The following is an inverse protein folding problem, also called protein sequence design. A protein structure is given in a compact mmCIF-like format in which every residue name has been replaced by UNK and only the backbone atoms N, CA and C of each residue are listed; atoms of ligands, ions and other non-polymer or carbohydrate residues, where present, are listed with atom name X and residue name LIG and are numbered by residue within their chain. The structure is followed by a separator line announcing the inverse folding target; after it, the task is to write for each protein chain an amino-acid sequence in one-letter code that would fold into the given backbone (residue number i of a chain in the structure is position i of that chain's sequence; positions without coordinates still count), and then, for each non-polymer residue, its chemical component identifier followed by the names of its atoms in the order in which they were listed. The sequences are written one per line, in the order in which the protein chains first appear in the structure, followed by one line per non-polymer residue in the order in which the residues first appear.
data_IF_778805063119
#
_entry.id   IF_778805063119
#
_cell.length_a   1.000
_cell.length_b   1.000
_cell.length_c   1.000
_cell.angle_alpha   90.00
_cell.angle_beta   90.00
_cell.angle_gamma   90.00
#
_symmetry.space_group_name_H-M   'P 1'
#
loop_
_entity.id
_entity.type
_entity.pdbx_description
1 polymer ?
#
# COMPACT_ATOMS: atom_id res chain seq x y z
N UNK A 1 34.98 -1.47 -6.31
CA UNK A 1 35.99 -1.18 -7.57
C UNK A 1 34.45 -2.44 -8.06
N UNK A 2 33.82 -2.05 -9.16
CA UNK A 2 33.41 -2.64 -10.13
C UNK A 2 32.04 -1.97 -10.67
N UNK A 3 32.61 -1.19 -11.53
CA UNK A 3 30.97 -0.43 -12.38
C UNK A 3 30.40 -1.72 -13.61
N UNK A 4 28.94 -1.96 -13.99
CA UNK A 4 28.65 -2.26 -15.02
C UNK A 4 27.75 -1.41 -15.51
N UNK A 5 27.70 -0.08 -16.20
CA UNK A 5 27.67 0.03 -18.07
C UNK A 5 26.04 -0.59 -18.09
N UNK A 6 25.37 0.68 -17.98
CA UNK A 6 24.35 0.70 -18.85
C UNK A 6 24.62 0.45 -20.59
N UNK A 7 23.68 -0.20 -21.61
CA UNK A 7 23.92 -0.36 -22.56
C UNK A 7 22.78 0.26 -22.97
N UNK A 8 23.48 1.24 -24.14
CA UNK A 8 22.76 2.46 -24.93
C UNK A 8 22.53 1.18 -26.00
N UNK A 9 21.16 0.91 -26.58
CA UNK A 9 20.63 0.63 -27.87
C UNK A 9 20.61 1.68 -28.57
N UNK A 10 21.47 2.01 -29.71
CA UNK A 10 21.97 2.44 -31.26
C UNK A 10 21.01 1.97 -31.76
N UNK A 11 19.70 3.36 -32.41
CA UNK A 11 19.18 2.89 -33.28
C UNK A 11 19.83 3.16 -34.96
N UNK A 12 19.60 2.02 -35.55
CA UNK A 12 19.93 1.90 -37.30
C UNK A 12 18.91 2.91 -37.84
N UNK A 13 19.54 3.67 -38.50
CA UNK A 13 18.97 4.77 -39.65
C UNK A 13 19.27 4.13 -41.05
N UNK A 14 17.49 3.60 -41.16
CA UNK A 14 17.52 2.91 -42.67
C UNK A 14 17.43 3.85 -43.38
N UNK A 15 17.70 4.23 -44.55
CA UNK A 15 17.87 5.23 -45.57
C UNK A 15 16.76 3.96 -46.76
N UNK A 16 15.20 4.77 -46.42
CA UNK A 16 14.57 4.29 -47.94
C UNK A 16 13.89 5.24 -48.75
N UNK A 17 14.11 5.49 -49.79
CA UNK A 17 12.85 5.93 -50.80
C UNK A 17 12.06 6.53 -51.23
N UNK A 18 12.23 8.31 -51.46
CA UNK A 18 10.78 8.94 -52.15
C UNK A 18 10.02 8.21 -53.04
N UNK A 19 8.52 8.33 -52.79
CA UNK A 19 7.77 7.92 -54.21
C UNK A 19 6.35 8.44 -53.80
N UNK A 20 6.37 9.84 -53.82
CA UNK A 20 5.05 10.53 -54.11
C UNK A 20 3.27 9.90 -54.26
N UNK A 21 2.46 11.30 -53.32
CA UNK A 21 1.20 11.72 -53.46
C UNK A 21 0.27 11.07 -52.40
N UNK A 22 -0.21 12.20 -52.44
CA UNK A 22 -1.68 12.23 -51.61
C UNK A 22 -2.37 11.46 -50.10
N UNK A 23 -1.56 11.88 -48.93
CA UNK A 23 -2.46 11.77 -47.91
C UNK A 23 -2.16 12.83 -46.50
N UNK A 24 -3.32 13.11 -46.33
CA UNK A 24 -3.67 14.48 -44.85
C UNK A 24 -2.61 14.06 -43.97
N UNK A 25 -1.69 15.34 -44.05
CA UNK A 25 -0.75 15.52 -42.92
C UNK A 25 -1.53 15.81 -41.99
N UNK A 26 -1.85 14.32 -41.37
CA UNK A 26 -1.85 14.64 -39.82
C UNK A 26 -0.11 15.14 -38.76
N UNK A 27 -0.34 15.99 -38.60
CA UNK A 27 0.66 16.18 -37.79
C UNK A 27 -0.23 15.27 -36.09
N UNK A 28 0.80 14.58 -35.49
CA UNK A 28 0.68 14.49 -34.44
C UNK A 28 1.95 15.08 -33.72
N UNK A 29 0.98 15.80 -32.75
CA UNK A 29 1.43 16.81 -31.87
C UNK A 29 1.99 15.22 -31.13
N UNK A 30 3.18 15.06 -31.25
CA UNK A 30 3.74 14.31 -29.98
C UNK A 30 3.74 15.49 -28.68
N UNK A 31 2.64 15.21 -27.92
CA UNK A 31 2.73 16.28 -26.41
C UNK A 31 3.37 15.37 -25.69
N UNK A 32 4.56 16.29 -25.68
CA UNK A 32 5.80 15.69 -24.61
C UNK A 32 5.05 16.10 -23.22
N UNK A 33 4.62 15.03 -22.78
CA UNK A 33 4.46 15.59 -21.02
C UNK A 33 5.68 15.84 -20.47
N UNK A 34 5.75 17.35 -20.21
CA UNK A 34 6.87 17.87 -19.62
C UNK A 34 5.87 17.30 -18.09
N UNK A 35 7.16 16.61 -17.86
CA UNK A 35 6.79 16.22 -15.93
C UNK A 35 6.94 17.61 -15.69
N UNK A 36 6.00 18.03 -15.11
CA UNK A 36 5.71 19.05 -14.32
C UNK A 36 6.60 19.14 -13.30
N UNK A 37 7.51 19.90 -13.35
CA UNK A 37 8.51 20.24 -12.02
C UNK A 37 7.31 20.27 -10.82
N UNK A 38 7.82 19.68 -9.66
CA UNK A 38 6.82 19.30 -8.51
C UNK A 38 6.78 20.39 -7.53
N UNK A 39 5.64 20.98 -8.35
CA UNK A 39 4.58 21.67 -7.34
C UNK A 39 5.28 20.98 -5.87
N UNK A 40 5.74 22.15 -4.69
CA UNK A 40 5.51 21.93 -3.80
C UNK A 40 4.48 20.92 -2.83
N UNK A 41 4.80 19.41 -2.99
CA UNK A 41 3.33 18.97 -2.64
C UNK A 41 3.14 19.15 -1.01
N UNK A 42 2.07 19.63 -1.05
CA UNK A 42 1.21 19.33 0.36
C UNK A 42 1.83 18.69 1.09
N UNK A 43 2.39 18.61 2.48
CA UNK A 43 2.66 17.39 3.01
C UNK A 43 1.62 16.12 3.16
N UNK A 44 1.86 15.46 3.00
CA UNK A 44 1.13 14.00 2.87
C UNK A 44 0.35 14.04 4.04
N UNK A 45 0.70 14.03 5.59
CA UNK A 45 0.29 13.96 6.77
C UNK A 45 -0.84 15.60 6.39
N UNK A 46 -0.16 16.48 6.23
CA UNK A 46 -1.27 17.70 6.67
C UNK A 46 -2.64 17.42 5.29
N UNK A 47 -2.73 16.39 3.97
CA UNK A 47 -3.62 16.01 3.65
C UNK A 47 -4.67 15.30 4.00
N UNK A 48 -3.71 14.15 4.95
CA UNK A 48 -4.75 13.34 5.82
C UNK A 48 -5.65 14.30 6.99
N UNK A 49 -4.48 14.91 7.44
CA UNK A 49 -5.16 15.70 8.81
C UNK A 49 -6.58 16.28 8.18
N UNK A 50 -6.54 17.36 7.51
CA UNK A 50 -7.35 17.75 6.64
C UNK A 50 -8.39 17.24 6.41
N UNK A 51 -8.45 15.62 5.59
CA UNK A 51 -9.36 14.80 5.50
C UNK A 51 -10.08 14.41 6.87
N UNK A 52 -9.33 13.92 7.74
CA UNK A 52 -9.64 13.73 9.37
C UNK A 52 -10.62 15.08 9.69
N UNK A 53 -10.26 15.89 9.82
CA UNK A 53 -11.03 17.25 10.42
C UNK A 53 -12.19 17.00 9.83
N UNK A 54 -11.73 17.06 8.21
CA UNK A 54 -13.39 17.57 7.85
C UNK A 54 -14.66 16.32 7.82
N UNK A 55 -13.93 15.02 8.31
CA UNK A 55 -14.73 14.27 8.63
C UNK A 55 -15.54 13.94 9.91
N UNK A 56 -14.69 14.63 10.69
CA UNK A 56 -15.19 15.56 12.27
C UNK A 56 -16.26 16.18 12.09
N UNK A 57 -15.72 17.13 11.05
CA UNK A 57 -17.18 18.38 10.91
C UNK A 57 -18.45 17.91 10.48
N UNK A 58 -18.37 16.77 9.15
CA UNK A 58 -19.27 16.71 9.02
C UNK A 58 -20.12 15.54 9.56
N UNK A 59 -19.61 14.76 10.77
CA UNK A 59 -20.34 14.50 11.87
C UNK A 59 -20.60 14.68 13.05
N UNK A 60 -20.24 16.15 13.06
CA UNK A 60 -20.11 17.02 14.17
C UNK A 60 -19.61 16.07 15.86
N UNK A 61 -18.57 15.58 15.68
CA UNK A 61 -17.50 14.67 16.16
C UNK A 61 -16.86 15.64 16.82
N UNK A 62 -16.90 16.08 18.43
CA UNK A 62 -15.73 16.47 18.76
C UNK A 62 -14.38 15.91 19.13
N UNK A 63 -13.03 16.24 18.88
CA UNK A 63 -11.97 15.16 18.79
C UNK A 63 -11.59 15.07 20.47
N UNK A 64 -10.98 14.10 20.62
CA UNK A 64 -10.46 13.85 22.15
C UNK A 64 -9.21 14.80 22.53
N UNK A 65 -9.07 15.26 23.55
CA UNK A 65 -8.03 16.04 24.12
C UNK A 65 -6.59 15.10 23.54
N UNK A 66 -5.51 15.81 23.55
CA UNK A 66 -3.96 15.96 22.95
C UNK A 66 -3.72 14.89 24.02
N UNK A 67 -3.11 13.44 23.90
CA UNK A 67 -2.81 12.37 24.23
C UNK A 67 -1.14 13.18 25.56
N UNK A 68 -1.41 12.64 26.78
CA UNK A 68 0.09 13.48 27.61
C UNK A 68 1.25 12.54 26.93
N UNK A 69 2.24 13.00 27.54
CA UNK A 69 3.27 12.05 26.56
C UNK A 69 3.58 10.64 27.04
N UNK A 70 3.06 10.54 28.13
CA UNK A 70 2.83 8.89 29.17
C UNK A 70 2.40 8.21 28.10
N UNK A 71 0.92 8.63 27.73
CA UNK A 71 -0.14 7.88 26.49
C UNK A 71 0.74 7.96 25.72
N UNK A 72 1.21 8.90 24.81
CA UNK A 72 1.64 8.73 23.72
C UNK A 72 2.75 7.95 23.10
N UNK A 73 3.90 8.38 24.53
CA UNK A 73 4.55 6.70 23.94
C UNK A 73 4.38 5.76 23.86
N UNK A 74 3.30 5.26 24.68
CA UNK A 74 2.78 4.63 24.85
C UNK A 74 2.29 3.53 23.54
N UNK A 75 0.95 4.10 23.33
CA UNK A 75 0.86 3.99 21.75
C UNK A 75 1.59 3.67 20.89
N UNK A 76 2.47 5.10 20.35
CA UNK A 76 3.51 4.97 19.29
C UNK A 76 3.86 3.78 19.36
N UNK A 77 4.57 3.35 20.13
CA UNK A 77 5.05 2.34 20.45
C UNK A 77 4.54 0.67 19.60
N UNK A 78 3.26 0.80 20.48
CA UNK A 78 2.35 -0.13 20.18
C UNK A 78 1.77 -0.76 18.67
N UNK A 79 1.78 0.66 17.87
CA UNK A 79 1.26 0.99 17.07
C UNK A 79 2.40 0.82 15.73
N UNK A 80 3.88 1.13 16.07
CA UNK A 80 4.73 1.16 14.80
C UNK A 80 5.64 -0.13 15.09
N UNK A 81 5.87 -1.03 16.27
CA UNK A 81 6.76 -1.67 16.36
C UNK A 81 5.98 -3.13 17.43
N UNK A 82 4.79 -2.49 17.83
CA UNK A 82 4.45 -3.62 18.08
C UNK A 82 4.22 -4.58 19.67
N UNK A 83 4.76 -3.33 20.07
CA UNK A 83 4.98 -4.18 22.11
C UNK A 83 5.21 -2.26 22.56
N UNK A 84 5.03 -2.80 23.87
CA UNK A 84 5.61 -1.75 24.54
C UNK A 84 6.62 -1.30 24.72
N UNK A 85 6.77 0.18 25.51
CA UNK A 85 8.70 0.63 25.30
C UNK A 85 8.71 0.08 26.90
N UNK A 86 10.31 -0.25 26.75
CA UNK A 86 11.12 -0.79 28.19
C UNK A 86 10.62 0.87 28.76
N UNK A 87 11.27 0.57 30.23
CA UNK A 87 11.50 1.82 31.25
C UNK A 87 12.50 3.19 30.87
N UNK A 88 13.45 2.42 30.06
CA UNK A 88 14.84 3.17 29.86
C UNK A 88 14.34 4.00 28.70
N UNK A 89 13.47 3.24 27.44
CA UNK A 89 12.82 4.19 26.41
C UNK A 89 12.07 5.00 26.73
N UNK A 90 11.18 4.79 27.64
CA UNK A 90 10.01 5.96 28.22
C UNK A 90 10.97 6.95 28.89
N UNK A 91 11.84 6.68 30.31
CA UNK A 91 12.60 7.33 30.70
C UNK A 91 13.15 8.50 29.81
N UNK A 92 14.29 8.17 28.74
CA UNK A 92 14.50 8.88 27.27
C UNK A 92 13.59 9.95 26.87
N UNK A 93 12.31 9.38 26.43
CA UNK A 93 11.56 10.61 25.70
C UNK A 93 11.25 11.36 26.20
N UNK A 94 10.89 10.80 27.91
CA UNK A 94 10.33 12.46 28.81
C UNK A 94 11.25 13.07 29.17
N UNK A 95 12.21 12.76 29.30
CA UNK A 95 13.37 13.58 29.88
C UNK A 95 13.78 14.38 28.50
N UNK A 96 13.67 14.53 27.48
CA UNK A 96 13.67 14.97 26.32
C UNK A 96 12.44 16.37 25.84
N UNK A 97 13.48 17.23 25.89
CA UNK A 97 12.84 18.92 25.57
C UNK A 97 12.28 19.20 24.28
N UNK A 98 12.96 18.77 23.99
CA UNK A 98 13.30 18.84 22.13
C UNK A 98 11.68 19.28 21.72
N UNK A 99 11.98 20.17 21.03
CA UNK A 99 9.88 20.10 19.91
C UNK A 99 10.33 18.99 19.23
N UNK A 100 11.17 18.55 18.83
CA UNK A 100 11.26 16.78 17.76
C UNK A 100 11.05 16.20 17.76
N UNK A 101 10.83 15.54 19.69
CA UNK A 101 10.98 14.38 20.16
C UNK A 101 10.36 13.45 19.32
N UNK A 102 8.56 13.78 19.33
CA UNK A 102 8.14 13.27 18.84
C UNK A 102 8.20 12.18 17.43
N UNK A 103 9.02 13.03 16.52
CA UNK A 103 9.09 13.03 15.04
C UNK A 103 10.64 12.05 15.35
N UNK A 104 11.52 12.89 15.73
CA UNK A 104 12.69 11.77 16.30
C UNK A 104 12.51 10.49 16.71
N UNK A 105 11.38 9.91 17.87
CA UNK A 105 11.02 8.80 18.68
C UNK A 105 10.45 8.32 17.62
N UNK A 106 9.63 8.68 16.38
CA UNK A 106 9.02 7.90 15.16
C UNK A 106 10.31 7.84 14.10
N UNK A 107 11.07 8.34 13.96
CA UNK A 107 12.38 7.68 12.94
C UNK A 107 12.97 6.74 13.53
N UNK A 108 13.83 6.63 14.63
CA UNK A 108 14.64 5.65 14.82
C UNK A 108 13.22 4.49 15.33
N UNK A 109 11.82 4.36 15.67
CA UNK A 109 10.75 3.43 15.62
C UNK A 109 10.71 2.43 13.86
N UNK A 110 10.84 3.33 13.30
CA UNK A 110 10.95 3.22 11.90
C UNK A 110 11.73 2.37 11.31
N UNK A 111 13.01 2.56 11.40
CA UNK A 111 14.37 1.69 11.78
C UNK A 111 14.56 0.69 12.30
N UNK A 112 13.98 0.61 13.57
CA UNK A 112 13.88 -0.90 14.46
C UNK A 112 13.42 -2.03 13.52
N UNK A 113 14.53 -2.82 13.90
CA UNK A 113 13.88 -3.96 13.53
C UNK A 113 12.43 -4.71 13.81
N UNK A 114 12.51 -4.38 14.98
CA UNK A 114 10.66 -4.68 15.52
C UNK A 114 9.66 -4.18 14.32
N UNK A 115 10.08 -3.14 14.15
CA UNK A 115 8.87 -2.39 12.78
C UNK A 115 8.26 -3.70 12.02
N UNK A 116 9.63 -3.93 11.07
CA UNK A 116 9.50 -5.46 10.36
C UNK A 116 8.98 -6.48 10.86
N UNK A 117 9.06 -6.80 11.94
CA UNK A 117 8.42 -7.81 12.74
C UNK A 117 6.87 -8.24 12.86
N UNK A 118 6.61 -6.60 13.13
CA UNK A 118 5.42 -5.78 13.98
C UNK A 118 4.62 -5.92 12.43
N UNK A 119 4.99 -5.27 11.05
CA UNK A 119 4.16 -4.93 10.41
C UNK A 119 3.94 -6.33 8.74
N UNK A 120 4.66 -7.03 9.11
CA UNK A 120 5.07 -8.77 8.68
C UNK A 120 3.66 -9.21 9.41
N UNK A 121 3.88 -9.27 10.60
CA UNK A 121 2.93 -9.96 11.69
C UNK A 121 1.04 -9.20 10.91
N UNK A 122 1.01 -8.42 11.05
CA UNK A 122 -0.02 -7.62 10.77
C UNK A 122 -0.49 -7.83 9.05
N UNK A 123 0.45 -7.44 8.21
CA UNK A 123 -0.15 -7.77 6.69
C UNK A 123 -0.23 -9.06 6.56
N UNK A 124 0.39 -10.15 6.65
CA UNK A 124 0.23 -11.55 6.78
C UNK A 124 -1.05 -12.03 7.35
N UNK A 125 -1.34 -11.46 8.85
CA UNK A 125 -3.03 -11.58 9.84
C UNK A 125 -4.15 -11.08 8.53
N UNK A 126 -3.92 -9.91 7.95
CA UNK A 126 -4.80 -8.95 7.32
C UNK A 126 -4.86 -9.66 5.76
N UNK A 127 -4.08 -10.20 4.99
CA UNK A 127 -4.10 -10.90 4.02
C UNK A 127 -4.72 -12.41 3.87
N UNK A 128 -4.23 -13.41 4.28
CA UNK A 128 -4.31 -14.54 4.86
C UNK A 128 -5.40 -15.25 6.31
N UNK A 129 -5.49 -14.33 6.70
CA UNK A 129 -6.13 -14.22 7.93
C UNK A 129 -4.71 -15.52 9.07
N UNK A 130 -5.42 -15.81 10.09
CA UNK A 130 -4.37 -16.75 11.18
C UNK A 130 -4.20 -17.89 11.03
N UNK A 131 -5.12 -18.62 10.23
CA UNK A 131 -4.83 -20.06 9.74
C UNK A 131 -4.08 -20.21 8.86
N UNK A 132 -3.68 -21.50 8.41
CA UNK A 132 -3.22 -21.58 7.16
C UNK A 132 -4.10 -22.83 6.36
N UNK A 133 -4.74 -22.45 5.40
CA UNK A 133 -5.93 -23.14 4.46
C UNK A 133 -4.85 -23.74 3.65
N UNK A 134 -5.84 -24.80 2.62
CA UNK A 134 -5.29 -26.02 1.62
C UNK A 134 -4.41 -25.07 0.26
N UNK A 135 -3.40 -25.22 0.64
CA UNK A 135 -2.57 -24.67 -0.67
C UNK A 135 -1.92 -23.13 -0.23
N UNK A 136 -2.05 -22.89 1.03
CA UNK A 136 -1.52 -21.70 1.36
C UNK A 136 -0.01 -21.61 2.19
N UNK A 137 0.73 -21.26 2.19
CA UNK A 137 1.55 -21.43 2.99
C UNK A 137 1.88 -19.59 4.08
N UNK A 138 1.80 -19.46 4.79
CA UNK A 138 2.14 -18.64 5.70
C UNK A 138 3.19 -18.35 5.84
N UNK A 139 4.29 -19.20 5.93
CA UNK A 139 5.90 -18.73 6.02
C UNK A 139 6.13 -18.15 4.43
N UNK A 140 5.73 -18.55 3.22
CA UNK A 140 6.03 -17.64 2.41
C UNK A 140 5.39 -16.61 2.31
N UNK A 141 4.43 -16.44 2.63
CA UNK A 141 3.81 -14.67 2.53
C UNK A 141 4.16 -14.03 4.20
N UNK A 142 4.95 -14.50 5.32
CA UNK A 142 5.49 -13.64 5.94
C UNK A 142 6.86 -13.24 5.28
N UNK A 143 7.78 -14.35 4.92
CA UNK A 143 8.89 -14.06 4.05
C UNK A 143 8.94 -12.95 2.90
N UNK A 144 7.72 -12.91 2.14
CA UNK A 144 7.30 -12.19 1.45
C UNK A 144 7.28 -10.33 1.90
N UNK A 145 6.92 -10.49 3.01
CA UNK A 145 6.37 -9.43 3.81
C UNK A 145 8.10 -8.60 4.76
N UNK A 146 7.94 -9.80 5.44
CA UNK A 146 9.66 -9.37 5.84
C UNK A 146 10.33 -9.09 4.79
N UNK A 147 10.49 -8.97 3.41
CA UNK A 147 11.29 -9.22 3.02
C UNK A 147 11.34 -7.75 2.33
N UNK A 148 9.68 -7.47 2.17
CA UNK A 148 9.07 -5.79 1.41
C UNK A 148 9.54 -5.07 2.56
N UNK A 149 9.43 -4.83 3.98
CA UNK A 149 9.61 -4.24 4.80
C UNK A 149 11.22 -3.81 4.93
N UNK A 150 11.81 -4.88 5.30
CA UNK A 150 13.13 -4.95 4.99
C UNK A 150 13.53 -3.70 4.25
N UNK A 151 13.46 -4.21 3.14
CA UNK A 151 13.65 -3.35 1.75
C UNK A 151 13.04 -1.62 1.30
N UNK A 152 12.11 -1.31 2.10
CA UNK A 152 11.14 -0.27 2.48
C UNK A 152 10.70 -0.08 0.93
N UNK A 153 10.06 -0.87 0.34
CA UNK A 153 9.21 -1.15 -1.07
C UNK A 153 8.41 -0.26 -1.28
N UNK A 154 8.46 0.36 -2.18
CA UNK A 154 7.28 1.10 -2.72
C UNK A 154 5.57 0.22 -2.79
N UNK A 155 4.72 0.96 -1.74
CA UNK A 155 3.65 -0.06 -1.41
C UNK A 155 2.68 -0.67 -2.74
N UNK A 156 2.80 0.62 -3.98
CA UNK A 156 2.10 0.09 -4.93
C UNK A 156 2.73 -1.05 -5.64
N UNK A 157 3.95 -1.64 -5.64
CA UNK A 157 4.59 -2.39 -6.10
C UNK A 157 4.35 -4.02 -5.22
N UNK A 158 4.38 -3.76 -3.88
CA UNK A 158 3.71 -4.70 -3.25
C UNK A 158 1.98 -5.18 -3.23
N UNK A 159 1.48 -4.01 -3.56
CA UNK A 159 0.07 -4.21 -3.75
C UNK A 159 0.08 -4.92 -5.17
N UNK A 160 1.03 -4.56 -6.43
CA UNK A 160 0.65 -5.51 -7.54
C UNK A 160 1.20 -6.26 -7.83
N UNK A 161 2.20 -6.86 -6.99
CA UNK A 161 2.78 -8.72 -7.10
C UNK A 161 1.60 -9.60 -5.86
N UNK A 162 1.09 -8.65 -4.94
CA UNK A 162 -0.04 -9.41 -4.83
C UNK A 162 -1.17 -9.92 -5.45
N UNK A 163 -2.31 -8.48 -6.38
CA UNK A 163 -2.73 -9.04 -7.14
C UNK A 163 -2.38 -9.69 -7.90
N UNK A 164 -1.08 -9.40 -8.78
CA UNK A 164 -0.83 -9.67 -9.91
C UNK A 164 0.00 -11.67 -9.91
N UNK A 165 0.18 -11.75 -8.75
CA UNK A 165 0.79 -12.95 -8.40
C UNK A 165 0.87 -14.34 -9.44
N UNK A 166 2.08 -14.80 -9.54
CA UNK A 166 1.49 -16.48 -10.07
C UNK A 166 2.73 -17.55 -9.85
N UNK A 167 2.72 -18.57 -9.85
CA UNK A 167 4.10 -19.74 -9.72
C UNK A 167 3.31 -20.43 -8.18
N UNK A 168 4.55 -20.92 -7.81
CA UNK A 168 4.22 -21.84 -6.51
C UNK A 168 4.27 -21.57 -5.38
N UNK A 169 2.90 -21.23 -4.39
CA UNK A 169 2.63 -20.53 -2.96
C UNK A 169 3.72 -20.73 -1.42
N UNK A 170 4.84 -21.62 -2.21
CA UNK A 170 5.95 -21.68 -1.22
C UNK A 170 7.14 -21.21 -1.86
N UNK A 171 7.34 -20.69 -2.95
CA UNK A 171 8.47 -20.24 -3.85
C UNK A 171 8.28 -18.92 -4.35
N UNK A 172 6.66 -18.41 -4.20
CA UNK A 172 6.67 -17.17 -4.75
C UNK A 172 5.27 -16.67 -3.38
N UNK A 173 5.46 -16.18 -2.11
CA UNK A 173 5.17 -15.78 -1.00
C UNK A 173 3.57 -14.65 -1.38
N UNK A 174 3.76 -14.14 -2.91
CA UNK A 174 2.61 -13.29 -3.01
C UNK A 174 1.08 -14.48 -3.31
N UNK A 175 1.77 -14.86 -4.15
CA UNK A 175 0.26 -16.02 -4.57
C UNK A 175 -0.40 -16.31 -3.14
N UNK A 176 -0.10 -16.22 -1.95
CA UNK A 176 -0.88 -16.44 -0.80
C UNK A 176 -2.02 -16.13 -1.21
N UNK A 177 -1.97 -14.70 -1.09
CA UNK A 177 -2.84 -13.59 -0.79
C UNK A 177 -3.93 -14.41 -1.89
N UNK A 178 -3.68 -14.41 -2.99
CA UNK A 178 -4.99 -14.59 -4.08
C UNK A 178 -5.31 -16.36 -3.53
N UNK A 179 -4.59 -17.35 -3.39
CA UNK A 179 -5.08 -18.45 -2.94
C UNK A 179 -5.84 -18.39 -1.64
N UNK A 180 -5.47 -17.74 -0.70
CA UNK A 180 -6.49 -17.67 0.59
C UNK A 180 -8.05 -16.96 0.69
N UNK A 181 -8.40 -16.52 -0.41
CA UNK A 181 -9.33 -15.82 -1.00
C UNK A 181 -10.32 -16.95 -1.74
N UNK A 182 -9.64 -17.95 -2.32
CA UNK A 182 -9.93 -18.51 -4.00
C UNK A 182 -10.52 -19.94 -2.65
N UNK A 183 -10.99 -20.03 -1.52
CA UNK A 183 -11.01 -21.51 -0.88
C UNK A 183 -12.34 -21.56 -1.31
N UNK A 184 -13.04 -20.71 -1.56
CA UNK A 184 -14.45 -21.16 -1.87
C UNK A 184 -14.74 -20.91 -3.43
N UNK A 185 -15.82 -21.70 -3.96
CA UNK A 185 -16.17 -21.14 -5.26
C UNK A 185 -16.76 -20.20 -5.33
N UNK A 186 -17.01 -19.21 -5.09
CA UNK A 186 -17.29 -18.10 -5.23
C UNK A 186 -17.27 -16.96 -6.66
N UNK A 187 -16.69 -17.85 -7.18
CA UNK A 187 -16.59 -16.67 -8.58
C UNK A 187 -15.60 -15.57 -8.67
N UNK A 188 -14.60 -15.62 -7.59
CA UNK A 188 -13.89 -14.51 -6.88
C UNK A 188 -14.59 -13.62 -5.70
N UNK A 189 -15.50 -13.46 -5.35
CA UNK A 189 -15.99 -12.86 -4.35
C UNK A 189 -15.53 -12.42 -3.87
N UNK A 190 -14.85 -13.30 -2.56
CA UNK A 190 -14.04 -12.88 -1.44
C UNK A 190 -12.95 -12.06 -1.58
N UNK A 191 -12.01 -12.65 -2.88
CA UNK A 191 -11.27 -12.17 -3.52
C UNK A 191 -11.01 -10.48 -3.51
N UNK A 192 -12.43 -10.25 -4.72
CA UNK A 192 -12.73 -8.81 -4.63
C UNK A 192 -13.11 -7.86 -3.67
N UNK A 193 -14.01 -8.58 -2.45
CA UNK A 193 -13.87 -7.88 -1.68
C UNK A 193 -12.90 -7.58 -0.77
N UNK A 194 -11.83 -8.26 -0.54
CA UNK A 194 -10.61 -8.17 0.12
C UNK A 194 -10.25 -7.57 -0.27
N UNK A 195 -9.83 -7.32 -1.44
CA UNK A 195 -8.46 -6.62 -2.60
C UNK A 195 -9.36 -5.11 -2.22
N UNK A 196 -11.06 -4.83 -2.57
CA UNK A 196 -11.31 -3.42 -2.24
C UNK A 196 -11.05 -3.05 -0.95
N UNK A 197 -11.53 -3.47 0.13
CA UNK A 197 -11.30 -3.57 1.42
C UNK A 197 -10.08 -3.00 1.91
N UNK A 198 -9.18 -3.80 1.36
CA UNK A 198 -7.55 -3.28 1.70
C UNK A 198 -6.37 -3.07 1.18
N UNK A 199 -6.90 -2.55 -0.29
CA UNK A 199 -6.47 -1.64 -1.30
C UNK A 199 -6.91 -0.16 -1.78
N UNK A 200 -8.32 -0.11 -1.35
CA UNK A 200 -9.04 0.89 -1.82
C UNK A 200 -9.61 1.65 -0.18
N UNK A 201 -9.61 0.85 0.75
CA UNK A 201 -10.59 1.17 1.71
C UNK A 201 -11.82 1.22 1.55
N UNK A 202 -12.20 0.10 0.64
CA UNK A 202 -13.72 0.29 0.24
C UNK A 202 -14.66 -0.82 0.75
N UNK A 203 -15.35 -0.60 1.30
CA UNK A 203 -16.49 -1.97 1.48
C UNK A 203 -17.23 -2.77 1.17
N UNK A 204 -17.05 -2.93 0.00
CA UNK A 204 -18.04 -3.81 -0.83
C UNK A 204 -18.91 -5.00 -0.80
N UNK A 205 -18.46 -5.70 0.17
CA UNK A 205 -19.08 -6.91 -0.04
C UNK A 205 -20.70 -7.30 0.00
N UNK A 206 -21.54 -6.51 0.57
CA UNK A 206 -22.50 -5.83 0.39
C UNK A 206 -23.34 -5.81 -0.89
N UNK A 207 -22.42 -5.37 -1.88
CA UNK A 207 -22.73 -5.05 -3.31
C UNK A 207 -22.83 -6.03 -4.42
N UNK A 208 -22.16 -7.17 -3.91
CA UNK A 208 -22.82 -7.93 -4.21
C UNK A 208 -24.52 -8.72 -4.88
N UNK A 209 -24.82 -8.38 -4.05
CA UNK A 209 -25.91 -8.73 -4.03
C UNK A 209 -27.01 -7.79 -4.88
N UNK A 210 -26.92 -6.44 -3.78
CA UNK A 210 -27.52 -5.49 -4.33
C UNK A 210 -26.63 -4.46 -4.07
N UNK A 211 -27.67 -2.84 -4.95
CA UNK A 211 -27.18 -1.69 -4.45
C UNK A 211 -27.05 -1.28 -2.88
N UNK A 212 -26.22 -0.48 -2.83
CA UNK A 212 -26.02 0.10 -1.37
C UNK A 212 -26.70 1.21 -0.45
N UNK A 213 -27.20 0.96 0.22
CA UNK A 213 -28.72 1.51 0.85
C UNK A 213 -27.90 2.86 1.17
N UNK A 214 -26.61 3.70 1.38
CA UNK A 214 -26.44 4.55 2.10
C UNK A 214 -25.35 4.96 1.53
N UNK A 215 -24.50 4.29 -0.15
CA UNK A 215 -23.60 4.70 -0.68
C UNK A 215 -23.89 4.63 -2.17
N UNK A 216 -22.87 5.56 -3.32
CA UNK A 216 -22.66 5.45 -4.69
C UNK A 216 -22.42 3.75 -5.13
N UNK A 217 -22.16 3.26 -4.38
CA UNK A 217 -21.87 1.66 -5.36
C UNK A 217 -23.26 1.19 -5.54
N UNK A 218 -22.80 0.40 -7.08
CA UNK A 218 -23.89 -0.14 -7.29
C UNK A 218 -23.67 -1.94 -7.64
N UNK A 219 -24.48 -2.08 -7.36
CA UNK A 219 -24.13 -3.75 -8.00
C UNK A 219 -23.27 -4.21 -9.09
N UNK A 220 -23.59 -3.54 -10.26
CA UNK A 220 -22.92 -3.72 -11.42
C UNK A 220 -21.67 -3.61 -11.74
N UNK A 221 -20.91 -2.24 -10.15
CA UNK A 221 -19.45 -1.89 -10.54
C UNK A 221 -19.04 -3.08 -9.50
N UNK A 222 -19.59 -3.67 -8.33
CA UNK A 222 -18.88 -5.08 -7.82
C UNK A 222 -18.62 -6.08 -8.64
N UNK A 223 -19.16 -6.50 -9.86
CA UNK A 223 -18.99 -7.38 -11.15
C UNK A 223 -18.38 -6.87 -12.03
N UNK A 224 -18.07 -5.76 -12.18
CA UNK A 224 -17.08 -5.04 -13.18
C UNK A 224 -15.91 -5.41 -12.53
N UNK A 225 -15.73 -4.92 -10.89
CA UNK A 225 -14.85 -4.58 -10.47
C UNK A 225 -14.03 -5.96 -10.40
N UNK A 226 -15.30 -7.44 -10.00
CA UNK A 226 -14.81 -8.54 -9.82
C UNK A 226 -14.09 -9.13 -11.33
N UNK A 227 -14.04 -8.89 -12.48
CA UNK A 227 -13.66 -9.33 -13.23
C UNK A 227 -11.78 -8.92 -13.65
N UNK A 228 -11.20 -8.62 -12.91
CA UNK A 228 -9.72 -8.13 -13.22
C UNK A 228 -8.80 -9.38 -12.82
#
# INVERSE_FOLDING_TARGET
MLKSRISSRRFCTGMFGILVAGGLLFFAAEQTVRADEPAAQVPISEYINQQIRQGWEDNEIEPSEVATDEEWVRRVYLDVVGRIPTLEEVKEFLEDESPRKRSALIDRLLENEDYVRNWTTIWTNLCIGRGEPRRVSRSGMEKFFRSAFARERPWNEIVVDLVTAEGHFEENGAVNYILAQMQMRDEGVQLTAKTARLFLGLQVQCTQCHNHPFNKWQQDQFWEFNSF
#
